data_IF_762184077199
#
_entry.id   IF_762184077199
#
_cell.length_a   1.000
_cell.length_b   1.000
_cell.length_c   1.000
_cell.angle_alpha   90.00
_cell.angle_beta   90.00
_cell.angle_gamma   90.00
#
_symmetry.space_group_name_H-M   'P 1'
#
loop_
_entity.id
_entity.type
_entity.pdbx_description
1 polymer ?
#
# COMPACT_ATOMS: atom_id res chain seq x y z
N UNK A 1 -36.21 21.84 -16.11
CA UNK A 1 -35.69 21.04 -15.85
C UNK A 1 -33.77 20.79 -15.78
N UNK A 2 -33.33 21.00 -17.03
CA UNK A 2 -32.25 20.90 -17.66
C UNK A 2 -31.53 21.86 -16.79
N UNK A 3 -31.85 22.84 -16.54
CA UNK A 3 -30.72 23.95 -15.56
C UNK A 3 -30.38 23.33 -13.98
N UNK A 4 -31.79 22.51 -13.68
CA UNK A 4 -31.66 22.22 -12.03
C UNK A 4 -30.65 20.61 -12.63
N UNK A 5 -30.67 19.57 -13.67
CA UNK A 5 -29.75 18.89 -13.54
C UNK A 5 -28.47 19.38 -13.49
N UNK A 6 -28.40 20.08 -13.99
CA UNK A 6 -26.83 20.94 -14.55
C UNK A 6 -26.25 21.30 -13.31
N UNK A 7 -27.04 22.28 -12.50
CA UNK A 7 -26.70 22.19 -11.34
C UNK A 7 -25.87 21.29 -10.41
N UNK A 8 -27.02 20.24 -10.44
CA UNK A 8 -26.30 18.71 -9.38
C UNK A 8 -25.56 18.14 -10.18
N UNK A 9 -25.19 17.77 -11.24
CA UNK A 9 -23.66 17.42 -11.98
C UNK A 9 -22.93 18.31 -11.06
N UNK A 10 -23.20 19.69 -11.47
CA UNK A 10 -21.53 20.54 -10.75
C UNK A 10 -21.25 20.53 -9.45
N UNK A 11 -22.61 20.34 -8.82
CA UNK A 11 -22.03 20.33 -7.44
C UNK A 11 -21.64 18.90 -7.02
N UNK A 12 -21.68 17.74 -7.72
CA UNK A 12 -21.26 16.18 -7.56
C UNK A 12 -19.87 16.42 -8.10
N UNK A 13 -19.64 16.98 -9.15
CA UNK A 13 -17.80 17.58 -9.44
C UNK A 13 -17.01 18.06 -8.29
N UNK A 14 -17.67 18.83 -7.99
CA UNK A 14 -17.30 20.29 -7.01
C UNK A 14 -16.77 19.58 -5.01
N UNK A 15 -17.59 18.27 -5.16
CA UNK A 15 -17.87 17.53 -3.99
C UNK A 15 -16.69 16.39 -4.17
N UNK A 16 -16.78 15.53 -5.81
CA UNK A 16 -15.91 14.30 -5.63
C UNK A 16 -14.27 15.42 -5.53
N UNK A 17 -14.18 16.75 -6.53
CA UNK A 17 -12.89 17.21 -6.53
C UNK A 17 -12.19 17.88 -5.15
N UNK A 18 -13.59 18.31 -4.16
CA UNK A 18 -12.93 18.68 -3.10
C UNK A 18 -12.70 17.32 -2.08
N UNK A 19 -13.14 16.26 -2.07
CA UNK A 19 -12.68 15.08 -1.31
C UNK A 19 -11.77 14.66 -1.95
N UNK A 20 -11.16 14.68 -3.13
CA UNK A 20 -10.23 13.79 -3.72
C UNK A 20 -8.89 14.70 -2.75
N UNK A 21 -8.88 16.47 -3.20
CA UNK A 21 -8.13 17.10 -2.68
C UNK A 21 -8.40 16.82 -0.80
N UNK A 22 -9.23 17.32 -0.01
CA UNK A 22 -9.07 16.23 1.19
C UNK A 22 -8.39 14.84 1.49
N UNK A 23 -8.69 13.96 0.75
CA UNK A 23 -8.25 12.74 0.49
C UNK A 23 -6.37 12.67 0.60
N UNK A 24 -5.88 13.11 -0.52
CA UNK A 24 -4.50 13.51 -0.85
C UNK A 24 -4.09 14.40 0.03
N UNK A 25 -4.40 15.79 0.38
CA UNK A 25 -3.42 16.92 1.13
C UNK A 25 -4.00 16.82 2.59
N UNK A 26 -4.80 16.69 3.29
CA UNK A 26 -5.24 16.17 4.86
C UNK A 26 -5.06 15.14 5.29
N UNK A 27 -5.83 14.06 4.43
CA UNK A 27 -5.77 12.54 5.04
C UNK A 27 -4.37 11.85 4.70
N UNK A 28 -3.76 12.21 3.65
CA UNK A 28 -2.31 11.92 3.19
C UNK A 28 -2.30 10.21 2.77
N UNK A 29 -3.79 10.23 2.07
CA UNK A 29 -4.29 8.72 1.60
C UNK A 29 -4.45 7.96 2.42
N UNK A 30 -5.02 8.25 3.61
CA UNK A 30 -5.25 6.95 4.67
C UNK A 30 -6.22 6.40 4.70
N UNK A 31 -6.18 5.10 4.19
CA UNK A 31 -7.34 4.26 4.00
C UNK A 31 -7.15 2.34 4.83
N UNK A 32 -8.46 2.38 4.99
CA UNK A 32 -8.17 0.79 5.20
C UNK A 32 -8.08 -0.02 4.71
N UNK A 33 -7.52 -1.04 4.25
CA UNK A 33 -7.56 -2.21 3.46
C UNK A 33 -8.35 -2.89 3.89
N UNK A 34 -8.44 -3.38 5.62
CA UNK A 34 -8.97 -4.40 6.65
C UNK A 34 -9.49 -3.75 7.63
N UNK A 35 -10.26 -3.19 7.85
CA UNK A 35 -10.67 -2.44 9.16
C UNK A 35 -10.52 -2.85 10.42
N UNK A 36 -9.76 -1.97 11.19
CA UNK A 36 -9.19 -2.08 12.36
C UNK A 36 -7.88 -3.24 12.03
N UNK A 37 -7.36 -3.75 10.85
CA UNK A 37 -6.20 -4.41 10.74
C UNK A 37 -5.21 -3.87 10.02
N UNK A 38 -5.29 -3.72 8.83
CA UNK A 38 -4.13 -3.12 7.87
C UNK A 38 -4.79 -2.10 7.14
N UNK A 39 -4.05 -0.91 7.25
CA UNK A 39 -4.37 0.51 6.65
C UNK A 39 -3.24 0.94 5.86
N UNK A 40 -3.13 1.94 5.13
CA UNK A 40 -2.59 2.64 4.09
C UNK A 40 -2.60 3.66 4.04
N UNK A 41 -1.66 4.66 3.83
CA UNK A 41 -1.03 5.74 3.53
C UNK A 41 0.00 6.19 2.86
N UNK A 42 0.17 7.64 2.41
CA UNK A 42 1.50 8.02 1.73
C UNK A 42 1.84 8.76 2.82
N UNK A 43 2.90 9.52 3.15
CA UNK A 43 3.76 10.50 3.89
C UNK A 43 2.92 11.06 4.82
N UNK A 44 2.40 10.51 6.11
CA UNK A 44 1.91 11.24 7.25
C UNK A 44 3.56 11.88 7.92
N UNK A 45 2.97 13.48 8.17
CA UNK A 45 3.80 14.27 8.79
C UNK A 45 4.30 13.62 10.57
N UNK A 46 5.87 13.76 10.74
CA UNK A 46 6.32 13.31 11.96
C UNK A 46 5.14 13.74 13.14
N UNK A 47 4.94 14.73 13.29
CA UNK A 47 4.05 15.10 14.18
C UNK A 47 2.50 15.01 14.32
N UNK A 48 1.99 14.35 13.53
CA UNK A 48 0.60 13.95 13.01
C UNK A 48 0.54 12.47 12.95
N UNK A 49 2.30 11.47 13.04
CA UNK A 49 1.87 10.03 13.11
C UNK A 49 1.40 9.60 14.82
N UNK A 50 2.04 10.59 15.71
CA UNK A 50 1.34 9.83 16.70
C UNK A 50 0.11 9.33 17.01
N UNK A 51 -0.92 11.11 16.27
CA UNK A 51 -2.14 10.79 16.44
C UNK A 51 -2.81 9.29 15.60
N UNK A 52 -2.83 8.95 14.38
CA UNK A 52 -3.21 7.92 13.59
C UNK A 52 -2.87 6.69 14.33
N UNK A 53 -1.60 6.57 14.95
CA UNK A 53 -1.24 5.38 15.64
C UNK A 53 -1.84 5.28 16.96
N UNK A 54 -2.76 6.52 17.64
CA UNK A 54 -3.55 6.61 18.60
C UNK A 54 -4.68 5.94 18.05
N UNK A 55 -5.38 6.91 17.16
CA UNK A 55 -6.69 6.61 16.76
C UNK A 55 -6.95 4.84 16.11
N UNK A 56 -6.17 4.46 15.11
CA UNK A 56 -5.97 3.11 14.81
C UNK A 56 -5.35 2.22 15.80
N UNK A 57 -5.02 2.51 16.65
CA UNK A 57 -3.93 1.35 17.48
C UNK A 57 -3.23 0.59 16.81
N UNK A 58 -2.16 1.24 15.82
CA UNK A 58 -1.22 0.67 14.46
C UNK A 58 -0.19 0.49 16.01
N UNK A 59 0.34 -0.91 15.60
CA UNK A 59 1.26 -1.81 16.45
C UNK A 59 2.76 -1.79 15.07
N UNK A 60 2.60 -1.76 14.25
CA UNK A 60 3.96 -1.51 13.29
C UNK A 60 3.51 -0.59 12.01
N UNK A 61 4.08 0.19 11.67
CA UNK A 61 4.64 0.86 10.25
C UNK A 61 5.72 0.11 9.54
N UNK A 62 5.07 -0.03 8.14
CA UNK A 62 5.82 -0.06 6.96
C UNK A 62 6.34 0.51 6.51
N UNK A 63 7.77 0.96 5.98
CA UNK A 63 8.30 2.88 5.13
C UNK A 63 8.40 1.38 3.90
N UNK A 64 8.01 1.93 2.69
CA UNK A 64 8.34 1.52 1.62
C UNK A 64 9.16 2.37 0.32
N UNK A 65 9.31 3.62 1.35
CA UNK A 65 10.65 4.77 0.40
C UNK A 65 11.70 4.29 0.83
N UNK A 66 12.08 4.38 -0.53
CA UNK A 66 13.88 3.86 -0.89
C UNK A 66 14.33 5.24 -1.54
N UNK A 67 14.99 6.01 -0.86
CA UNK A 67 15.53 7.03 -1.65
C UNK A 67 16.67 7.18 -2.30
N UNK A 68 17.15 7.45 -3.10
CA UNK A 68 18.50 7.32 -3.58
C UNK A 68 18.60 6.75 -4.85
N UNK A 69 17.16 6.73 -5.29
CA UNK A 69 17.09 6.51 -7.52
C UNK A 69 17.31 7.61 -7.95
N UNK A 70 17.84 7.00 -9.10
CA UNK A 70 17.06 8.26 -10.35
C UNK A 70 15.87 8.37 -10.81
N UNK A 71 14.93 7.92 -10.28
CA UNK A 71 13.48 8.14 -10.48
C UNK A 71 12.36 9.29 -9.67
N UNK A 72 12.79 10.73 -9.92
CA UNK A 72 12.45 11.25 -8.78
C UNK A 72 10.85 11.29 -8.96
N UNK A 73 10.54 11.33 -10.29
CA UNK A 73 8.51 10.95 -10.38
C UNK A 73 8.23 9.98 -9.45
N UNK A 74 8.70 8.85 -9.39
CA UNK A 74 7.81 7.92 -8.44
C UNK A 74 8.66 7.77 -7.36
N UNK A 75 9.89 7.67 -7.07
CA UNK A 75 10.72 7.61 -5.55
C UNK A 75 10.82 9.52 -5.77
N UNK A 76 10.31 10.35 -5.50
CA UNK A 76 10.86 11.84 -4.75
C UNK A 76 11.20 11.98 -3.37
N UNK A 77 11.39 10.70 -2.61
CA UNK A 77 11.65 10.64 -1.22
C UNK A 77 13.46 11.04 -0.72
N UNK A 78 13.48 11.63 0.26
CA UNK A 78 14.56 12.17 0.35
C UNK A 78 15.32 11.01 1.69
N UNK A 79 16.71 11.44 1.90
CA UNK A 79 16.97 9.93 3.10
C UNK A 79 16.56 10.69 4.19
N UNK A 80 16.46 12.61 4.71
CA UNK A 80 16.17 12.80 5.75
C UNK A 80 15.09 12.86 6.30
N UNK A 81 13.77 12.87 5.44
CA UNK A 81 12.81 12.69 5.50
C UNK A 81 12.48 11.12 6.41
N UNK A 82 13.05 10.02 5.78
CA UNK A 82 13.09 8.27 6.30
C UNK A 82 13.55 8.54 7.99
N UNK A 83 14.87 9.49 7.81
CA UNK A 83 15.34 9.46 8.91
C UNK A 83 14.74 10.16 10.40
N UNK A 84 13.91 11.27 9.61
CA UNK A 84 13.00 12.04 10.57
C UNK A 84 11.80 11.88 11.17
N UNK A 85 11.31 10.55 10.32
CA UNK A 85 10.25 9.83 10.41
C UNK A 85 10.64 8.91 11.24
N UNK A 86 11.64 8.03 10.98
CA UNK A 86 12.03 6.79 12.04
C UNK A 86 12.46 7.29 13.44
N UNK A 87 13.07 8.52 13.50
CA UNK A 87 13.51 9.02 15.19
C UNK A 87 12.07 9.72 15.53
N UNK A 88 11.07 9.91 14.96
CA UNK A 88 10.06 10.05 15.86
C UNK A 88 9.14 9.37 16.32
N UNK A 89 9.15 7.62 15.23
CA UNK A 89 8.27 6.69 15.58
C UNK A 89 9.33 5.93 17.01
N UNK A 90 10.32 6.15 16.95
CA UNK A 90 11.48 5.14 17.93
C UNK A 90 11.20 6.51 19.61
N UNK A 91 10.28 7.34 19.17
CA UNK A 91 9.79 7.85 20.87
C UNK A 91 8.77 7.54 21.02
N UNK A 92 8.09 6.66 20.14
CA UNK A 92 6.28 6.29 20.48
C UNK A 92 6.59 4.78 20.85
N UNK A 93 6.30 4.01 22.35
CA UNK A 93 6.93 3.21 22.68
C UNK A 93 6.11 1.70 22.07
N UNK A 94 6.23 0.96 22.08
CA UNK A 94 5.91 -0.69 21.62
C UNK A 94 5.59 -0.16 19.98
N UNK A 95 6.12 0.85 19.43
CA UNK A 95 5.55 0.75 18.15
C UNK A 95 6.95 0.21 17.19
N UNK A 96 6.48 -1.16 16.31
CA UNK A 96 7.56 -1.50 15.47
C UNK A 96 7.80 -0.79 14.30
N UNK A 97 9.29 -0.56 13.76
CA UNK A 97 9.34 0.24 12.64
C UNK A 97 9.96 -0.04 11.43
N UNK A 98 9.59 -0.76 10.37
CA UNK A 98 10.31 -1.81 8.87
C UNK A 98 10.44 -0.82 8.15
N UNK A 99 11.63 -0.75 7.79
CA UNK A 99 11.63 0.27 6.26
C UNK A 99 12.25 -1.26 5.19
N UNK A 100 11.27 -1.33 4.76
CA UNK A 100 11.33 -2.18 3.33
C UNK A 100 11.47 -1.65 2.17
N UNK A 101 12.25 -0.90 2.03
CA UNK A 101 12.75 0.15 0.72
C UNK A 101 12.31 -0.81 -0.52
N UNK A 102 11.80 -0.02 -1.71
CA UNK A 102 11.08 -1.18 -2.67
C UNK A 102 10.55 -0.14 -3.87
N UNK A 103 11.07 -0.35 -5.18
CA UNK A 103 10.61 0.02 -6.33
C UNK A 103 9.07 -0.03 -6.43
N UNK A 104 8.42 0.71 -8.00
CA UNK A 104 7.12 0.07 -8.10
C UNK A 104 6.61 -1.02 -8.06
N UNK A 105 7.28 -1.91 -8.52
CA UNK A 105 6.74 -3.26 -8.83
C UNK A 105 8.22 -3.84 -7.65
N UNK A 106 7.39 -4.48 -6.65
CA UNK A 106 8.18 -5.28 -5.72
C UNK A 106 8.96 -6.26 -6.37
N UNK A 107 10.60 -6.27 -5.86
CA UNK A 107 11.69 -7.55 -5.56
C UNK A 107 11.38 -8.35 -5.21
N UNK A 108 11.82 -9.71 -4.88
CA UNK A 108 11.62 -10.71 -4.52
C UNK A 108 12.41 -10.64 -2.88
N UNK A 109 13.41 -9.87 -3.04
CA UNK A 109 14.38 -9.27 -1.18
C UNK A 109 12.75 -8.48 -0.49
N UNK A 110 12.32 -7.41 -1.54
CA UNK A 110 11.50 -6.53 -0.58
C UNK A 110 9.91 -7.53 -0.24
N UNK A 111 9.57 -8.35 -1.05
CA UNK A 111 8.74 -9.42 -0.45
C UNK A 111 8.72 -10.18 0.47
N UNK A 112 10.00 -10.34 0.58
CA UNK A 112 10.58 -11.66 1.53
C UNK A 112 10.68 -11.07 3.27
N UNK A 113 10.89 -9.57 3.12
CA UNK A 113 11.08 -8.68 3.85
C UNK A 113 9.65 -8.47 4.88
N UNK A 114 8.58 -8.26 3.27
CA UNK A 114 7.53 -8.19 3.76
C UNK A 114 6.30 -8.93 4.52
N UNK A 115 6.69 -10.50 3.96
CA UNK A 115 6.60 -11.56 4.22
C UNK A 115 6.71 -11.90 6.00
N UNK A 116 7.44 -11.94 6.39
CA UNK A 116 7.94 -11.79 7.58
C UNK A 116 7.21 -10.96 8.46
N UNK A 117 7.01 -9.68 7.92
CA UNK A 117 6.21 -8.92 8.89
C UNK A 117 4.52 -9.01 9.10
N UNK A 118 3.97 -9.27 7.78
CA UNK A 118 2.56 -9.96 7.56
C UNK A 118 2.18 -11.18 8.23
N UNK A 119 3.26 -11.73 8.36
CA UNK A 119 3.11 -13.15 9.45
C UNK A 119 2.82 -13.33 10.73
N UNK A 120 3.50 -12.65 11.05
CA UNK A 120 3.53 -12.11 12.63
C UNK A 120 2.32 -10.81 13.14
N UNK A 121 1.36 -12.04 13.59
CA UNK A 121 0.55 -11.69 14.48
C UNK A 121 0.48 -10.59 15.35
N UNK A 122 1.68 -10.16 16.26
CA UNK A 122 1.78 -9.11 16.86
C UNK A 122 2.13 -7.70 16.33
N UNK A 123 2.51 -7.57 14.55
CA UNK A 123 1.96 -6.55 14.04
C UNK A 123 0.97 -5.85 13.98
N UNK A 124 -0.06 -6.50 14.40
CA UNK A 124 -1.28 -6.09 13.78
C UNK A 124 -1.82 -4.82 14.93
N UNK A 125 -2.54 -4.08 14.81
CA UNK A 125 -2.71 -3.16 13.42
C UNK A 125 -1.88 -2.93 12.33
N UNK A 126 -1.52 -3.02 11.06
CA UNK A 126 -0.34 -2.57 10.34
C UNK A 126 -1.04 -1.66 9.45
N UNK A 127 -0.19 -0.26 9.42
CA UNK A 127 -0.07 0.60 8.63
C UNK A 127 1.11 0.44 7.43
N UNK A 128 1.00 0.10 6.27
CA UNK A 128 1.54 0.39 4.90
C UNK A 128 2.19 1.66 3.71
N UNK A 129 2.80 2.17 3.87
CA UNK A 129 2.89 3.25 2.98
C UNK A 129 4.07 3.51 2.52
N UNK A 130 4.02 4.83 1.36
CA UNK A 130 5.21 4.96 0.28
C UNK A 130 4.81 6.45 0.24
N UNK A 131 5.51 6.90 -0.26
CA UNK A 131 5.40 8.60 -0.59
C UNK A 131 3.82 9.09 -1.28
N UNK A 132 3.41 8.20 -2.08
CA UNK A 132 1.79 9.46 -2.11
C UNK A 132 1.06 8.13 -2.03
N UNK A 133 1.38 7.08 -1.46
CA UNK A 133 0.35 6.18 -0.68
C UNK A 133 -0.65 4.92 -1.71
N UNK A 134 -0.46 5.06 -2.95
CA UNK A 134 -1.22 4.90 -3.77
C UNK A 134 -0.62 3.97 -4.62
N UNK A 135 0.83 4.31 -5.19
CA UNK A 135 1.40 2.87 -5.45
C UNK A 135 2.44 1.91 -4.74
N UNK A 136 3.22 2.22 -4.33
CA UNK A 136 3.48 0.71 -3.58
C UNK A 136 3.17 0.72 -2.34
N UNK A 137 2.73 1.33 -1.61
CA UNK A 137 1.71 0.75 -0.66
C UNK A 137 0.41 0.47 -1.02
N UNK A 138 -0.02 0.60 -2.26
CA UNK A 138 -1.02 -0.13 -2.77
C UNK A 138 -0.58 -1.40 -3.42
N UNK A 139 0.49 -1.71 -3.90
CA UNK A 139 0.60 -2.92 -4.10
C UNK A 139 1.12 -4.14 -3.18
N UNK A 140 1.72 -3.48 -2.24
CA UNK A 140 1.78 -4.17 -1.10
C UNK A 140 0.41 -4.43 -0.04
N UNK A 141 -0.45 -3.65 -0.55
CA UNK A 141 -1.76 -3.99 0.35
C UNK A 141 -2.49 -5.16 -0.66
N UNK A 142 -2.37 -4.67 -1.89
CA UNK A 142 -3.00 -5.89 -2.40
C UNK A 142 -2.32 -7.44 -2.48
N UNK A 143 -1.12 -7.36 -2.33
CA UNK A 143 -0.34 -8.53 -1.53
C UNK A 143 -0.58 -9.13 -0.52
N UNK A 144 -1.03 -8.26 0.74
CA UNK A 144 -1.49 -8.52 1.44
C UNK A 144 -3.13 -9.32 1.68
N UNK A 145 -3.84 -8.77 0.52
CA UNK A 145 -4.92 -9.92 0.30
C UNK A 145 -4.99 -10.66 0.08
N UNK A 146 -3.97 -10.98 -1.23
CA UNK A 146 -3.77 -12.16 -1.46
C UNK A 146 -3.41 -12.88 -0.77
N UNK A 147 -1.99 -12.97 -0.18
CA UNK A 147 -1.82 -13.92 1.10
C UNK A 147 -2.45 -14.15 2.40
N UNK A 148 -3.31 -13.02 2.94
CA UNK A 148 -3.55 -13.56 3.83
C UNK A 148 -5.27 -13.51 4.21
N UNK A 149 -5.79 -13.26 3.01
CA UNK A 149 -7.36 -12.89 2.80
C UNK A 149 -7.86 -13.83 1.42
N UNK A 150 -7.05 -14.50 1.28
CA UNK A 150 -7.29 -15.50 -0.17
C UNK A 150 -8.49 -15.13 -1.57
N UNK A 151 -7.31 -13.78 -1.21
CA UNK A 151 -8.22 -12.97 -2.27
C UNK A 151 -7.61 -13.25 -3.82
N UNK A 152 -8.45 -13.67 -4.89
CA UNK A 152 -8.38 -13.64 -6.03
C UNK A 152 -6.77 -12.06 -6.53
N UNK A 153 -5.97 -12.85 -7.47
CA UNK A 153 -5.08 -11.56 -8.13
C UNK A 153 -5.98 -10.85 -8.69
N UNK A 154 -6.71 -10.79 -9.34
CA UNK A 154 -7.52 -9.98 -10.23
C UNK A 154 -8.88 -8.99 -9.46
N UNK A 155 -9.19 -9.54 -8.23
CA UNK A 155 -9.99 -8.75 -7.35
C UNK A 155 -9.36 -7.66 -6.54
N UNK A 156 -8.04 -8.38 -6.53
CA UNK A 156 -6.92 -7.60 -5.80
C UNK A 156 -6.35 -6.43 -6.49
N UNK A 157 -6.11 -6.89 -7.53
CA UNK A 157 -5.74 -5.50 -8.71
C UNK A 157 -7.00 -4.91 -9.34
N UNK A 158 -8.46 -5.00 -9.28
CA UNK A 158 -9.29 -4.20 -9.35
C UNK A 158 -9.71 -3.46 -8.08
N UNK A 159 -9.47 -4.13 -6.69
CA UNK A 159 -9.32 -2.58 -5.71
C UNK A 159 -7.98 -2.15 -5.71
N UNK A 160 -7.00 -2.09 -6.12
CA UNK A 160 -5.97 -1.13 -6.19
C UNK A 160 -6.72 0.18 -6.52
N UNK A 161 -7.41 0.46 -7.24
CA UNK A 161 -7.97 1.95 -8.13
C UNK A 161 -9.55 2.07 -7.92
N UNK A 162 -9.94 3.13 -7.62
CA UNK A 162 -11.21 3.08 -8.19
C UNK A 162 -11.51 3.33 -9.42
N UNK A 163 -10.71 3.67 -10.33
CA UNK A 163 -10.73 3.83 -12.79
C UNK A 163 -9.34 2.77 -12.28
N UNK A 164 -9.64 1.19 -12.59
CA UNK A 164 -8.43 0.14 -12.74
C UNK A 164 -8.16 0.61 -13.95
N UNK A 165 -8.97 0.69 -15.14
CA UNK A 165 -8.29 1.58 -16.81
C UNK A 165 -7.65 2.82 -16.46
N UNK A 166 -6.46 2.96 -17.28
CA UNK A 166 -5.60 4.06 -17.54
C UNK A 166 -5.07 4.72 -16.10
N UNK A 167 -4.71 3.79 -15.37
CA UNK A 167 -3.97 3.63 -13.58
C UNK A 167 -3.11 2.81 -14.38
N UNK A 168 -1.81 2.90 -12.80
CA UNK A 168 -0.48 2.17 -12.89
C UNK A 168 -0.59 0.78 -12.87
N UNK A 169 -2.23 0.67 -13.09
CA UNK A 169 -1.99 -1.30 -12.43
C UNK A 169 -3.01 -1.45 -13.50
N UNK A 170 -3.68 -0.77 -14.51
CA UNK A 170 -3.93 -1.26 -15.84
C UNK A 170 -3.63 -2.32 -16.79
N UNK A 171 -3.84 -3.18 -17.68
CA UNK A 171 -3.43 -3.85 -17.85
C UNK A 171 -2.36 -3.42 -19.33
N UNK A 172 -1.73 -3.91 -19.47
CA UNK A 172 -0.57 -4.05 -19.80
C UNK A 172 0.69 -3.11 -18.88
N UNK A 173 0.47 -2.67 -17.90
CA UNK A 173 0.83 -1.79 -17.13
C UNK A 173 2.01 -2.65 -16.25
N UNK A 174 3.21 -2.21 -15.86
CA UNK A 174 4.24 -3.11 -15.13
C UNK A 174 3.56 -3.84 -13.57
N UNK A 175 2.71 -2.87 -12.74
CA UNK A 175 1.91 -2.74 -11.69
C UNK A 175 0.80 -4.19 -11.87
N UNK A 176 0.13 -3.90 -12.92
CA UNK A 176 -0.90 -4.64 -13.04
C UNK A 176 -1.27 -5.94 -13.81
N UNK A 177 0.56 -6.32 -14.51
CA UNK A 177 0.81 -7.76 -15.08
C UNK A 177 1.36 -8.21 -13.75
N UNK A 178 2.33 -7.79 -12.97
CA UNK A 178 3.06 -8.33 -11.74
C UNK A 178 1.77 -9.01 -11.01
N UNK A 179 0.67 -7.95 -10.85
CA UNK A 179 -0.38 -8.58 -9.70
C UNK A 179 -1.56 -9.78 -10.56
N UNK A 180 -1.47 -9.86 -11.69
CA UNK A 180 -1.99 -10.90 -12.19
C UNK A 180 -0.97 -12.12 -12.68
N UNK A 181 0.05 -11.95 -12.68
CA UNK A 181 1.18 -13.22 -12.71
C UNK A 181 1.12 -13.25 -11.10
N UNK A 182 1.50 -12.92 -10.42
CA UNK A 182 1.86 -13.22 -8.80
C UNK A 182 1.32 -14.98 -8.50
N UNK A 183 2.26 -15.48 -7.93
CA UNK A 183 1.57 -16.43 -7.18
C UNK A 183 1.97 -16.17 -6.32
N UNK A 184 0.80 -17.13 -5.43
CA UNK A 184 1.56 -17.17 -3.62
C UNK A 184 2.33 -18.12 -3.28
N UNK A 185 2.92 -17.54 -2.01
CA UNK A 185 3.95 -18.78 -2.09
C UNK A 185 3.14 -20.10 -1.48
N UNK A 186 1.75 -20.54 -1.10
CA UNK A 186 1.46 -21.32 -1.28
C UNK A 186 1.31 -22.32 -2.48
N UNK A 187 1.10 -21.20 -3.63
CA UNK A 187 0.92 -22.17 -4.77
C UNK A 187 2.12 -22.62 -5.29
N UNK A 188 3.52 -21.71 -5.31
CA UNK A 188 4.60 -22.16 -5.30
C UNK A 188 5.24 -23.34 -4.11
N UNK A 189 4.97 -23.70 -3.43
CA UNK A 189 5.10 -24.71 -2.73
C UNK A 189 4.42 -25.66 -3.08
N UNK A 190 3.54 -25.98 -3.37
CA UNK A 190 2.63 -26.34 -4.00
C UNK A 190 2.57 -27.34 -5.52
N UNK A 191 3.20 -26.41 -6.32
CA UNK A 191 4.11 -26.72 -7.52
C UNK A 191 5.49 -27.04 -7.85
N UNK A 192 6.55 -26.73 -6.58
CA UNK A 192 7.40 -27.46 -6.41
C UNK A 192 7.40 -28.94 -5.99
N UNK A 193 6.01 -29.18 -4.65
CA UNK A 193 6.17 -30.70 -4.46
C UNK A 193 5.49 -31.66 -5.44
N UNK A 194 5.15 -31.12 -6.39
CA UNK A 194 4.28 -31.66 -7.07
C UNK A 194 5.68 -32.32 -8.47
N UNK A 195 6.51 -31.50 -8.49
CA UNK A 195 7.20 -31.50 -9.60
C UNK A 195 8.20 -32.65 -9.20
N UNK A 196 8.82 -32.90 -7.56
CA UNK A 196 9.38 -33.89 -6.88
C UNK A 196 8.81 -35.21 -7.14
N UNK A 197 7.22 -35.38 -6.76
CA UNK A 197 6.49 -36.14 -7.27
C UNK A 197 7.06 -36.88 -8.79
N UNK A 198 6.21 -36.17 -9.47
CA UNK A 198 6.87 -36.49 -11.07
C UNK A 198 8.07 -37.08 -11.22
N UNK A 199 8.99 -36.78 -10.94
CA UNK A 199 10.64 -37.54 -11.18
C UNK A 199 11.07 -38.33 -10.26
N UNK A 200 9.79 -38.95 -9.34
CA UNK A 200 10.07 -40.49 -8.85
C UNK A 200 9.46 -41.47 -9.08
#
# INVERSE_FOLDING_TARGET
MKRKIGIIVVILILVGVGKYVYDVNINHNFKAITEGKVYKSGVIPPDQLEGYIKEHNIKSIVDLRFPGTDDLVNNPEIPEELTAEKEAIEKIKGINYFNIGSEQVPSEEALDKFYNVIDDSANYPLLIHCYHGDGRAQMFSAIYRIEKEGMSNEEARKKARVLLKWSSFDDGKPKGEFLKSYMTRREIEDEERDLLQEER
#
